data_IF_653948827125
#
_entry.id   IF_653948827125
#
_cell.length_a   1.000
_cell.length_b   1.000
_cell.length_c   1.000
_cell.angle_alpha   90.00
_cell.angle_beta   90.00
_cell.angle_gamma   90.00
#
_symmetry.space_group_name_H-M   'P 1'
#
loop_
_entity.id
_entity.type
_entity.pdbx_description
1 polymer ?
#
# COMPACT_ATOMS: atom_id res chain seq x y z
N UNK A 1 -79.04 -20.75 -7.38
CA UNK A 1 -78.12 -21.30 -7.61
C UNK A 1 -77.05 -19.70 -7.28
N UNK A 2 -76.08 -19.35 -6.54
CA UNK A 2 -75.19 -18.18 -5.60
C UNK A 2 -73.91 -18.08 -6.94
N UNK A 3 -74.14 -16.76 -7.37
CA UNK A 3 -73.09 -16.26 -8.77
C UNK A 3 -72.43 -15.61 -7.56
N UNK A 4 -70.99 -15.97 -7.09
CA UNK A 4 -70.06 -15.45 -6.33
C UNK A 4 -69.39 -14.40 -7.38
N UNK A 5 -69.41 -13.47 -7.08
CA UNK A 5 -68.63 -12.27 -7.26
C UNK A 5 -67.36 -12.39 -7.03
N UNK A 6 -65.92 -12.86 -7.25
CA UNK A 6 -64.93 -12.34 -6.61
C UNK A 6 -64.36 -10.76 -7.13
N UNK A 7 -64.24 -9.80 -6.30
CA UNK A 7 -63.85 -8.68 -6.77
C UNK A 7 -61.95 -8.55 -6.81
N UNK A 8 -61.58 -8.87 -7.70
CA UNK A 8 -60.54 -8.40 -8.63
C UNK A 8 -59.85 -7.47 -7.85
N UNK A 9 -59.48 -6.79 -6.72
CA UNK A 9 -58.61 -5.67 -6.46
C UNK A 9 -57.38 -5.56 -7.57
N UNK A 10 -57.46 -4.71 -8.40
CA UNK A 10 -56.08 -4.36 -9.22
C UNK A 10 -55.45 -3.52 -8.19
N UNK A 11 -54.28 -4.14 -8.24
CA UNK A 11 -52.54 -3.44 -7.70
C UNK A 11 -52.43 -1.90 -8.54
N UNK A 12 -52.55 -1.03 -8.73
CA UNK A 12 -52.12 0.09 -9.28
C UNK A 12 -50.91 -0.20 -9.13
N UNK A 13 -50.36 -0.86 -10.59
CA UNK A 13 -48.88 -1.20 -10.79
C UNK A 13 -48.28 0.12 -10.95
N UNK A 14 -47.11 0.55 -10.16
CA UNK A 14 -46.79 1.90 -10.28
C UNK A 14 -45.29 1.67 -10.84
N UNK A 15 -45.51 2.14 -11.85
CA UNK A 15 -43.81 1.68 -12.46
C UNK A 15 -42.79 2.79 -12.69
N UNK A 16 -41.22 2.61 -12.69
CA UNK A 16 -40.60 4.03 -13.01
C UNK A 16 -41.18 4.47 -14.15
N UNK A 17 -40.85 5.38 -14.25
CA UNK A 17 -41.23 6.37 -15.53
C UNK A 17 -39.20 6.12 -16.76
N UNK A 18 -38.84 6.23 -17.54
CA UNK A 18 -38.32 5.92 -18.57
C UNK A 18 -37.33 7.32 -18.40
N UNK A 19 -37.97 8.69 -18.21
CA UNK A 19 -37.30 9.64 -17.43
C UNK A 19 -36.39 10.15 -16.07
N UNK A 20 -36.82 9.18 -15.89
CA UNK A 20 -36.39 9.46 -14.22
C UNK A 20 -35.20 8.59 -13.87
N UNK A 21 -35.23 7.62 -14.61
CA UNK A 21 -34.06 6.58 -14.71
C UNK A 21 -33.33 7.50 -15.73
N UNK A 22 -33.63 8.22 -16.82
CA UNK A 22 -32.60 9.04 -16.97
C UNK A 22 -31.61 9.89 -16.36
N UNK A 23 -32.53 10.66 -15.40
CA UNK A 23 -32.02 11.65 -14.79
C UNK A 23 -31.34 10.98 -13.57
N UNK A 24 -31.42 10.23 -12.68
CA UNK A 24 -30.99 9.24 -12.44
C UNK A 24 -29.79 8.97 -12.77
N UNK A 25 -29.32 8.13 -13.98
CA UNK A 25 -28.15 7.65 -14.32
C UNK A 25 -27.20 8.95 -14.87
N UNK A 26 -27.73 9.84 -15.33
CA UNK A 26 -26.90 11.49 -15.40
C UNK A 26 -26.20 11.71 -14.62
N UNK A 27 -27.31 11.89 -13.16
CA UNK A 27 -26.61 12.19 -11.63
C UNK A 27 -25.23 11.59 -11.14
N UNK A 28 -25.79 10.41 -11.17
CA UNK A 28 -24.53 9.11 -10.97
C UNK A 28 -23.33 8.75 -11.91
N UNK A 29 -23.46 9.45 -13.01
CA UNK A 29 -22.28 9.21 -13.91
C UNK A 29 -21.60 10.70 -13.60
N UNK A 30 -22.24 11.89 -13.39
CA UNK A 30 -21.48 12.93 -12.73
C UNK A 30 -20.91 12.97 -11.36
N UNK A 31 -21.46 11.75 -10.62
CA UNK A 31 -20.65 11.79 -9.22
C UNK A 31 -19.53 10.79 -9.38
N UNK A 32 -19.43 9.70 -10.29
CA UNK A 32 -18.63 8.51 -10.52
C UNK A 32 -17.73 9.71 -11.73
N UNK A 33 -18.02 10.59 -11.88
CA UNK A 33 -16.93 11.29 -12.58
C UNK A 33 -15.56 11.52 -11.44
N UNK A 34 -15.85 12.18 -10.70
CA UNK A 34 -15.30 12.94 -10.05
C UNK A 34 -14.95 11.96 -8.20
N UNK A 35 -15.56 10.46 -8.15
CA UNK A 35 -15.60 10.09 -6.83
C UNK A 35 -14.04 9.27 -7.20
N UNK A 36 -14.23 8.64 -8.25
CA UNK A 36 -13.26 7.62 -9.08
C UNK A 36 -11.94 7.76 -8.98
N UNK A 37 -11.56 9.37 -9.49
CA UNK A 37 -10.02 9.45 -9.29
C UNK A 37 -9.57 9.64 -7.85
N UNK A 38 -10.43 10.40 -6.77
CA UNK A 38 -10.57 10.28 -5.79
C UNK A 38 -10.05 9.33 -4.64
N UNK A 39 -11.02 8.47 -5.31
CA UNK A 39 -11.09 7.33 -5.00
C UNK A 39 -9.49 5.91 -4.99
N UNK A 40 -9.21 6.30 -6.33
CA UNK A 40 -7.73 5.75 -6.45
C UNK A 40 -6.40 6.29 -5.84
N UNK A 41 -6.89 7.39 -5.17
CA UNK A 41 -6.05 8.38 -4.61
C UNK A 41 -6.01 7.83 -3.70
N UNK A 42 -7.04 7.88 -2.60
CA UNK A 42 -7.07 6.90 -1.60
C UNK A 42 -6.32 5.82 -0.97
N UNK A 43 -6.63 4.39 -1.80
CA UNK A 43 -5.77 3.21 -2.25
C UNK A 43 -4.58 3.66 -2.20
N UNK A 44 -4.06 4.22 -3.33
CA UNK A 44 -2.49 4.89 -2.97
C UNK A 44 -1.70 5.75 -2.19
N UNK A 45 -2.55 6.33 -1.40
CA UNK A 45 -1.77 6.81 0.16
C UNK A 45 -2.41 6.04 0.87
N UNK A 46 -3.26 4.57 1.35
CA UNK A 46 -3.40 3.97 2.33
C UNK A 46 -2.49 3.15 1.96
N UNK A 47 -2.01 2.24 0.79
CA UNK A 47 -0.90 1.81 0.32
C UNK A 47 0.53 2.53 0.78
N UNK A 48 0.69 3.52 0.35
CA UNK A 48 1.98 3.97 1.01
C UNK A 48 2.49 4.16 2.14
N UNK A 49 1.01 4.03 3.52
CA UNK A 49 1.22 4.61 4.64
C UNK A 49 1.36 2.62 5.33
N UNK A 50 0.81 1.62 4.84
CA UNK A 50 1.24 0.38 5.15
C UNK A 50 2.96 0.71 4.58
N UNK A 51 3.55 0.73 3.55
CA UNK A 51 4.61 0.32 3.11
C UNK A 51 5.31 1.15 3.94
N UNK A 52 5.05 2.53 4.38
CA UNK A 52 6.14 3.13 5.40
C UNK A 52 6.15 2.28 6.86
N UNK A 53 5.12 1.96 7.35
CA UNK A 53 4.82 0.83 8.77
C UNK A 53 5.92 -0.74 8.52
N UNK A 54 5.61 -0.82 6.80
CA UNK A 54 6.85 -2.21 6.58
C UNK A 54 8.23 -1.66 6.91
N UNK A 55 8.46 -0.79 6.43
CA UNK A 55 9.79 -0.04 6.70
C UNK A 55 10.49 0.40 8.67
N UNK A 56 9.42 0.39 9.35
CA UNK A 56 9.35 0.79 10.61
C UNK A 56 9.24 -0.69 10.95
N UNK A 57 8.72 -1.61 10.43
CA UNK A 57 8.99 -3.13 11.41
C UNK A 57 10.29 -3.38 10.75
N UNK A 58 11.00 -3.32 9.72
CA UNK A 58 12.21 -3.42 8.94
C UNK A 58 13.35 -2.90 10.13
N UNK A 59 13.31 -1.30 10.00
CA UNK A 59 13.84 -0.89 11.04
C UNK A 59 13.61 -1.43 12.86
N UNK A 60 12.77 -1.95 12.99
CA UNK A 60 12.63 -2.45 14.35
C UNK A 60 14.15 -3.55 14.27
N UNK A 61 13.90 -4.28 13.29
CA UNK A 61 14.24 -5.91 13.75
C UNK A 61 16.32 -5.33 13.08
N UNK A 62 16.41 -4.24 12.41
CA UNK A 62 17.71 -3.26 12.37
C UNK A 62 18.20 -3.32 13.46
N UNK A 63 17.57 -2.19 14.40
CA UNK A 63 17.92 -1.59 15.88
C UNK A 63 18.11 -3.21 16.55
N UNK A 64 17.29 -3.86 16.49
CA UNK A 64 17.30 -5.07 17.84
C UNK A 64 18.64 -5.34 17.35
N UNK A 65 19.38 -5.61 15.92
CA UNK A 65 20.34 -6.49 15.48
C UNK A 65 21.58 -5.94 16.34
N UNK A 66 21.61 -4.02 15.80
CA UNK A 66 22.45 -3.89 16.41
C UNK A 66 22.51 -3.48 17.78
N UNK A 67 21.72 -4.00 19.18
CA UNK A 67 21.79 -3.72 20.35
C UNK A 67 22.58 -5.23 20.59
N UNK A 68 22.66 -6.40 20.13
CA UNK A 68 23.10 -7.67 20.02
C UNK A 68 24.87 -7.50 19.77
N UNK A 69 25.19 -6.74 18.58
CA UNK A 69 26.26 -7.29 18.04
C UNK A 69 27.24 -5.82 17.57
N UNK A 70 26.82 -4.82 18.59
CA UNK A 70 27.49 -3.16 18.11
C UNK A 70 27.38 -2.81 16.66
N UNK A 71 26.98 -3.21 15.88
CA UNK A 71 26.80 -2.96 14.27
C UNK A 71 25.79 -3.73 13.56
N UNK A 72 25.61 -2.91 12.76
CA UNK A 72 24.10 -3.42 11.90
C UNK A 72 24.64 -4.32 11.18
N UNK A 73 23.34 -5.60 10.76
CA UNK A 73 23.61 -6.99 9.96
C UNK A 73 24.30 -6.69 8.44
N UNK A 74 25.49 -6.53 8.46
CA UNK A 74 25.87 -6.38 7.07
C UNK A 74 26.90 -7.65 6.29
N UNK A 75 27.09 -7.65 5.38
CA UNK A 75 27.60 -9.36 4.56
C UNK A 75 29.23 -9.06 5.20
N UNK A 76 29.85 -9.75 6.31
CA UNK A 76 31.05 -9.35 6.34
C UNK A 76 31.86 -9.80 5.44
N UNK A 77 31.78 -10.54 4.17
CA UNK A 77 32.53 -10.50 3.22
C UNK A 77 32.69 -9.09 2.35
N UNK A 78 31.49 -8.31 2.41
CA UNK A 78 31.80 -6.88 1.42
C UNK A 78 32.23 -5.69 2.16
N UNK A 79 32.73 -5.74 3.68
CA UNK A 79 33.90 -4.78 3.93
C UNK A 79 33.20 -3.42 4.00
N UNK A 80 32.25 -3.44 2.90
CA UNK A 80 31.96 -1.54 3.49
C UNK A 80 31.06 -1.90 3.21
N UNK A 81 29.66 -1.95 2.03
CA UNK A 81 28.44 -1.82 2.09
C UNK A 81 27.89 -3.53 1.94
N UNK A 82 26.40 -3.66 2.64
CA UNK A 82 25.46 -4.63 1.97
C UNK A 82 24.40 -3.83 1.47
N UNK A 83 24.24 -4.06 0.54
CA UNK A 83 23.15 -3.93 -0.40
C UNK A 83 22.19 -5.04 -1.03
N UNK A 84 21.04 -4.95 -0.70
CA UNK A 84 20.15 -6.04 -2.01
C UNK A 84 18.81 -5.23 -2.52
N UNK A 85 18.43 -6.03 -3.66
CA UNK A 85 17.90 -5.25 -4.92
C UNK A 85 16.32 -5.95 -5.44
N UNK A 86 16.01 -6.73 -3.99
CA UNK A 86 14.61 -7.17 -4.18
C UNK A 86 14.28 -7.11 -2.81
N UNK A 87 12.96 -7.55 -2.83
CA UNK A 87 12.22 -7.93 -1.84
C UNK A 87 12.57 -9.63 -0.88
N UNK A 88 13.07 -10.04 -1.75
CA UNK A 88 13.14 -11.66 -1.69
C UNK A 88 14.73 -11.62 -1.04
N UNK A 89 15.21 -10.98 -1.91
CA UNK A 89 16.67 -11.19 -1.08
C UNK A 89 16.88 -10.14 0.58
N UNK A 90 15.81 -9.44 0.83
CA UNK A 90 15.64 -8.74 1.89
C UNK A 90 15.25 -9.04 2.53
N UNK A 91 14.38 -10.33 2.43
CA UNK A 91 13.81 -11.50 3.36
C UNK A 91 15.09 -11.99 3.97
N UNK A 92 15.44 -12.89 2.74
CA UNK A 92 16.46 -13.89 3.20
C UNK A 92 17.21 -13.43 4.51
N UNK A 93 17.85 -12.18 3.80
CA UNK A 93 18.97 -11.63 4.06
C UNK A 93 18.82 -11.26 6.24
N UNK A 94 17.74 -10.40 5.79
CA UNK A 94 17.14 -10.04 7.49
C UNK A 94 17.21 -11.48 8.69
N UNK A 95 16.12 -12.26 7.91
CA UNK A 95 16.17 -13.76 8.44
C UNK A 95 17.35 -14.83 8.67
N UNK A 96 18.17 -14.21 8.22
CA UNK A 96 19.62 -14.91 8.71
C UNK A 96 20.48 -14.30 9.50
N UNK A 97 20.12 -13.01 9.50
CA UNK A 97 20.21 -12.12 10.38
C UNK A 97 20.34 -12.33 12.13
N UNK A 98 18.47 -12.38 11.56
CA UNK A 98 18.03 -12.06 13.11
C UNK A 98 17.33 -13.31 13.38
N UNK A 99 17.35 -14.38 12.84
CA UNK A 99 16.43 -15.70 12.88
C UNK A 99 15.08 -15.06 12.64
N UNK A 100 14.56 -14.20 12.68
CA UNK A 100 12.88 -13.45 12.29
C UNK A 100 12.66 -13.81 11.22
N UNK A 101 11.36 -14.11 10.66
CA UNK A 101 10.94 -14.30 9.13
C UNK A 101 10.44 -12.83 9.33
N UNK A 102 10.65 -11.96 8.56
CA UNK A 102 9.93 -10.89 8.09
C UNK A 102 9.08 -10.85 6.61
N UNK A 103 7.52 -10.10 6.73
CA UNK A 103 6.90 -10.28 5.94
C UNK A 103 5.99 -9.50 5.36
N UNK A 104 6.40 -7.97 4.75
CA UNK A 104 5.43 -6.89 3.93
C UNK A 104 4.47 -7.33 4.04
N UNK A 105 3.33 -6.40 4.36
CA UNK A 105 2.05 -6.20 3.95
C UNK A 105 1.93 -5.97 2.40
N UNK A 106 3.07 -4.75 2.37
CA UNK A 106 2.34 -4.29 0.53
C UNK A 106 3.48 -5.23 -0.36
N UNK A 107 3.65 -6.17 -0.38
CA UNK A 107 5.02 -6.96 -1.09
C UNK A 107 4.49 -6.70 -2.56
N UNK A 108 3.30 -6.85 -3.12
CA UNK A 108 2.95 -6.69 -4.07
C UNK A 108 2.66 -5.89 -4.55
N UNK A 109 2.65 -4.70 -4.25
CA UNK A 109 3.10 -2.85 -4.88
C UNK A 109 3.91 -2.63 -4.48
N UNK A 110 4.93 -3.10 -3.62
CA UNK A 110 6.34 -2.59 -3.49
C UNK A 110 7.45 -3.52 -3.19
N UNK A 111 8.32 -3.28 -4.02
CA UNK A 111 10.05 -3.73 -3.81
C UNK A 111 10.37 -2.93 -2.79
N UNK A 112 10.90 -3.94 -1.59
CA UNK A 112 11.91 -3.93 -0.39
C UNK A 112 13.32 -3.76 -0.14
N UNK A 113 14.05 -2.64 -0.16
CA UNK A 113 15.68 -2.78 -0.48
C UNK A 113 16.44 -2.20 0.62
N UNK A 114 17.27 -2.72 1.13
CA UNK A 114 18.49 -2.12 2.19
C UNK A 114 19.75 -1.84 1.55
N UNK A 115 20.33 -0.39 2.06
CA UNK A 115 21.79 -0.61 1.96
C UNK A 115 22.00 -0.59 3.38
N UNK A 116 23.07 -0.84 4.07
CA UNK A 116 23.40 -1.12 5.00
C UNK A 116 25.52 -1.14 5.43
N UNK A 117 25.90 -0.11 6.10
CA UNK A 117 27.13 -0.10 6.68
C UNK A 117 26.95 -0.50 7.99
N UNK A 118 28.00 -0.49 8.93
CA UNK A 118 28.40 -0.94 10.35
C UNK A 118 27.92 0.25 11.20
N UNK A 119 27.37 0.89 10.70
CA UNK A 119 26.87 1.89 11.91
C UNK A 119 25.63 3.03 11.20
N UNK A 120 25.25 2.93 9.97
CA UNK A 120 23.69 3.09 9.27
C UNK A 120 23.72 2.10 8.50
N UNK A 121 21.99 2.35 8.21
CA UNK A 121 21.27 1.84 7.08
C UNK A 121 19.99 2.93 6.25
N UNK A 122 19.88 2.66 5.26
CA UNK A 122 18.98 3.33 4.29
C UNK A 122 18.01 2.03 3.76
N UNK A 123 16.66 1.86 4.19
CA UNK A 123 15.71 1.09 4.09
C UNK A 123 14.80 1.84 2.57
N UNK A 124 14.46 1.14 1.86
CA UNK A 124 13.46 1.51 0.63
C UNK A 124 12.75 0.93 0.52
N UNK A 125 11.27 1.75 0.38
CA UNK A 125 9.93 1.00 -0.69
C UNK A 125 9.64 1.62 -1.68
N UNK A 126 9.78 0.80 -3.00
CA UNK A 126 9.60 1.48 -4.22
C UNK A 126 8.17 0.79 -4.62
N UNK A 127 7.59 1.69 -5.11
CA UNK A 127 6.51 1.11 -6.24
C UNK A 127 6.27 0.37 -7.11
N UNK A 128 6.15 -1.11 -7.26
CA UNK A 128 6.43 -2.01 -8.34
C UNK A 128 5.92 -1.06 -10.24
N UNK A 129 6.70 -0.73 -10.80
CA UNK A 129 5.80 -0.96 -12.21
C UNK A 129 4.65 -1.76 -12.34
N UNK A 130 4.03 -0.82 -13.07
CA UNK A 130 2.78 -1.19 -13.68
C UNK A 130 1.42 -1.68 -12.08
N UNK A 131 2.03 -1.21 -11.10
CA UNK A 131 1.15 -1.03 -9.97
C UNK A 131 0.23 0.02 -9.75
N UNK A 132 -0.42 0.29 -9.22
CA UNK A 132 -1.22 1.94 -8.92
C UNK A 132 -0.22 2.40 -7.92
N UNK A 133 1.03 1.61 -7.29
CA UNK A 133 2.24 2.62 -6.46
C UNK A 133 3.07 2.94 -7.04
N UNK A 134 3.02 2.70 -8.54
CA UNK A 134 3.94 3.00 -9.89
C UNK A 134 4.61 4.70 -9.23
N UNK A 135 6.08 4.65 -9.33
CA UNK A 135 6.75 6.09 -8.81
C UNK A 135 6.10 6.87 -7.44
N UNK A 136 6.02 5.74 -6.23
CA UNK A 136 6.08 6.08 -4.94
C UNK A 136 7.22 5.59 -4.76
N UNK A 137 8.26 6.34 -3.76
CA UNK A 137 9.44 5.64 -3.26
C UNK A 137 9.56 6.68 -1.66
N UNK A 138 9.46 5.37 -0.44
CA UNK A 138 10.13 5.64 0.87
C UNK A 138 11.33 5.45 1.66
N UNK A 139 11.81 6.63 1.84
CA UNK A 139 13.13 5.59 2.01
C UNK A 139 12.81 6.13 4.14
N UNK A 140 13.57 5.38 4.81
CA UNK A 140 13.73 5.15 6.53
C UNK A 140 15.51 4.69 6.39
N UNK A 141 16.05 5.74 7.63
CA UNK A 141 17.41 5.27 8.03
C UNK A 141 17.23 5.21 9.52
N UNK A 142 18.33 5.09 9.81
CA UNK A 142 18.93 4.68 11.36
C UNK A 142 18.40 5.50 12.44
N UNK A 143 18.98 7.32 11.58
CA UNK A 143 18.01 8.05 12.66
C UNK A 143 16.53 8.58 12.24
N UNK A 144 15.58 7.76 11.77
CA UNK A 144 14.69 7.99 12.13
C UNK A 144 14.13 8.63 11.03
N UNK A 145 15.17 8.97 10.00
CA UNK A 145 14.62 10.36 8.97
C UNK A 145 13.77 9.59 7.58
N UNK A 146 12.85 9.90 7.60
CA UNK A 146 11.87 9.30 6.68
C UNK A 146 11.62 10.38 5.57
N UNK A 147 12.08 9.76 4.45
CA UNK A 147 12.26 10.52 2.80
C UNK A 147 10.86 9.96 2.11
N UNK A 148 10.56 10.63 0.89
CA UNK A 148 9.66 10.58 -0.04
C UNK A 148 10.30 10.68 -1.10
N UNK A 149 11.46 10.11 -1.97
CA UNK A 149 12.46 10.82 -3.28
C UNK A 149 11.58 11.01 -4.29
N UNK A 150 10.08 9.96 -4.40
CA UNK A 150 9.47 10.17 -5.37
C UNK A 150 7.80 10.14 -4.65
N UNK A 151 7.14 10.61 -5.07
CA UNK A 151 5.96 10.55 -4.28
C UNK A 151 4.61 10.76 -6.04
N UNK A 152 5.62 10.91 -6.61
CA UNK A 152 4.00 10.74 -8.10
C UNK A 152 3.21 9.49 -8.01
N UNK A 153 3.32 8.60 -7.67
CA UNK A 153 2.76 6.96 -7.09
C UNK A 153 2.03 6.83 -5.08
N UNK A 154 2.11 8.09 -4.93
CA UNK A 154 1.81 8.47 -3.57
C UNK A 154 0.05 8.61 -3.50
N UNK A 155 -0.71 8.83 -4.01
CA UNK A 155 -1.80 9.41 -4.28
C UNK A 155 -2.07 10.95 -3.55
N UNK A 156 -0.87 11.59 -3.47
CA UNK A 156 -0.76 12.78 -3.17
C UNK A 156 -0.08 13.18 -1.74
N UNK A 157 0.20 11.89 -1.24
CA UNK A 157 1.06 11.76 -0.05
C UNK A 157 2.26 12.54 0.26
N UNK A 158 2.32 13.59 0.88
CA UNK A 158 3.65 14.69 1.21
C UNK A 158 4.63 14.17 2.30
N UNK A 159 4.37 13.35 3.27
CA UNK A 159 4.77 12.97 4.25
C UNK A 159 4.21 11.99 5.01
N UNK A 160 5.20 10.83 5.46
CA UNK A 160 4.75 9.67 6.52
C UNK A 160 5.86 9.19 7.27
#
# INVERSE_FOLDING_TARGET
MYINRKNIHQSTQVGFTLIELMVTVAIIAILAAIALPAYGNYIKKARANNAGSDLVTLSLMMENAYQKALKYPMNPATATTTATTTTADTKTYISNQTGITWTPAEAANFNYTMSITPTTYTLTATGISGTQSNGCTLTLTNTNTRGMPSTTGCGGLTSW
#
